data_IF_451371305864
#
_entry.id   IF_451371305864
#
_cell.length_a   1.000
_cell.length_b   1.000
_cell.length_c   1.000
_cell.angle_alpha   90.00
_cell.angle_beta   90.00
_cell.angle_gamma   90.00
#
_symmetry.space_group_name_H-M   'P 1'
#
loop_
_entity.id
_entity.type
_entity.pdbx_description
1 polymer ?
#
# COMPACT_ATOMS: atom_id res chain seq x y z
N UNK A 1 100.96 4.70 5.55
CA UNK A 1 99.88 4.84 7.20
C UNK A 1 99.40 5.80 7.31
N UNK A 2 98.31 5.62 7.08
CA UNK A 2 97.39 6.33 8.11
C UNK A 2 95.55 6.29 7.51
N UNK A 3 95.04 5.24 8.08
CA UNK A 3 93.50 5.38 7.66
C UNK A 3 92.43 6.03 8.47
N UNK A 4 91.89 6.93 7.82
CA UNK A 4 90.78 7.50 7.80
C UNK A 4 89.73 7.64 7.25
N UNK A 5 88.90 7.01 8.44
CA UNK A 5 87.27 6.74 8.33
C UNK A 5 86.71 7.49 7.43
N UNK A 6 86.03 7.14 6.33
CA UNK A 6 84.83 8.19 5.95
C UNK A 6 83.44 7.75 6.55
N UNK A 7 82.95 8.10 7.51
CA UNK A 7 81.52 8.03 7.50
C UNK A 7 80.50 8.30 7.18
N UNK A 8 80.03 7.73 6.05
CA UNK A 8 78.89 8.74 5.04
C UNK A 8 77.57 8.67 5.71
N UNK A 9 76.90 9.36 6.36
CA UNK A 9 75.45 9.26 6.77
C UNK A 9 74.69 9.07 5.98
N UNK A 10 74.14 8.15 5.73
CA UNK A 10 72.47 8.06 4.51
C UNK A 10 71.24 8.92 5.29
N UNK A 11 71.32 9.71 5.48
CA UNK A 11 69.96 10.58 5.87
C UNK A 11 68.89 9.92 5.00
N UNK A 12 68.22 9.17 5.01
CA UNK A 12 66.98 8.44 4.87
C UNK A 12 65.72 9.14 4.61
N UNK A 13 65.28 10.07 3.99
CA UNK A 13 64.46 10.65 3.69
C UNK A 13 63.73 9.88 3.52
N UNK A 14 62.42 9.75 4.76
CA UNK A 14 61.09 9.36 5.26
C UNK A 14 59.99 10.03 4.06
N UNK A 15 59.75 9.80 2.55
CA UNK A 15 58.55 10.33 1.97
C UNK A 15 57.62 10.21 2.39
N UNK A 16 56.84 10.43 3.53
CA UNK A 16 55.37 10.61 4.01
C UNK A 16 55.10 10.82 2.69
N UNK A 17 54.23 9.80 2.08
CA UNK A 17 53.20 9.91 0.94
C UNK A 17 51.85 10.09 1.93
N UNK A 18 51.38 11.49 1.78
CA UNK A 18 50.03 11.30 2.49
C UNK A 18 49.09 10.29 1.57
N UNK A 19 48.61 9.12 2.04
CA UNK A 19 47.65 8.69 1.48
C UNK A 19 46.19 9.46 1.89
N UNK A 20 46.01 10.46 0.73
CA UNK A 20 44.39 10.70 0.42
C UNK A 20 43.73 9.62 0.44
N UNK A 21 43.38 9.05 1.44
CA UNK A 21 41.75 8.51 1.29
C UNK A 21 40.53 9.09 0.63
N UNK A 22 40.96 9.04 -1.09
CA UNK A 22 39.75 9.63 -1.46
C UNK A 22 38.25 9.30 -0.98
N UNK A 23 37.81 9.44 0.37
CA UNK A 23 36.45 8.92 0.43
C UNK A 23 35.77 9.27 -0.27
N UNK A 24 35.66 8.31 -1.53
CA UNK A 24 34.41 8.49 -2.97
C UNK A 24 33.52 8.43 -2.15
N UNK A 25 32.81 9.40 -2.11
CA UNK A 25 31.41 9.52 -1.65
C UNK A 25 30.58 8.68 -2.32
N UNK A 26 30.28 6.98 -1.77
CA UNK A 26 29.80 6.31 -2.74
C UNK A 26 28.12 7.23 -2.48
N UNK A 27 28.32 7.48 -4.15
CA UNK A 27 26.57 7.79 -4.35
C UNK A 27 25.28 6.81 -3.84
N UNK A 28 24.65 7.14 -3.21
CA UNK A 28 23.68 6.44 -2.58
C UNK A 28 22.86 6.29 -3.56
N UNK A 29 22.29 5.06 -3.69
CA UNK A 29 21.21 4.57 -4.22
C UNK A 29 20.03 5.27 -3.86
N UNK A 30 19.67 5.91 -5.18
CA UNK A 30 18.07 6.51 -4.89
C UNK A 30 16.75 5.98 -5.08
N UNK A 31 15.74 5.39 -4.12
CA UNK A 31 15.08 5.02 -4.46
C UNK A 31 13.58 6.04 -4.68
N UNK A 32 12.49 6.05 -5.86
CA UNK A 32 11.92 7.13 -5.82
C UNK A 32 10.75 6.23 -5.63
N UNK A 33 10.13 6.93 -3.98
CA UNK A 33 8.86 6.52 -3.57
C UNK A 33 7.82 6.95 -4.28
N UNK A 34 6.46 6.70 -5.29
CA UNK A 34 5.78 6.79 -5.90
C UNK A 34 4.40 6.91 -5.08
N UNK A 35 3.59 7.40 -4.46
CA UNK A 35 1.96 7.13 -4.14
C UNK A 35 1.10 8.46 -4.47
N UNK A 36 -0.15 7.13 -4.38
CA UNK A 36 -1.36 7.41 -4.83
C UNK A 36 -2.12 8.04 -3.36
N UNK A 37 -1.25 8.94 -2.85
CA UNK A 37 -1.96 8.95 -0.99
C UNK A 37 -1.44 10.60 -0.46
N UNK A 38 -1.64 10.62 0.58
CA UNK A 38 -0.71 12.24 1.82
C UNK A 38 0.04 11.38 2.11
N UNK A 39 1.03 11.59 2.52
CA UNK A 39 2.05 11.77 3.33
C UNK A 39 1.56 11.35 4.92
N UNK A 40 0.90 11.86 5.71
CA UNK A 40 -0.24 11.08 6.81
C UNK A 40 -0.62 10.02 6.72
N UNK A 41 -1.57 9.85 5.26
CA UNK A 41 -2.24 8.96 5.33
C UNK A 41 -1.59 7.62 5.44
N UNK A 42 -0.29 7.14 4.99
CA UNK A 42 0.37 6.27 4.73
C UNK A 42 1.55 6.24 5.57
N UNK A 43 1.82 6.52 6.49
CA UNK A 43 3.26 6.67 7.28
C UNK A 43 3.62 5.55 8.19
N UNK A 44 2.12 4.88 8.24
CA UNK A 44 2.57 3.54 8.73
C UNK A 44 3.15 1.92 8.04
N UNK A 45 2.53 2.68 6.79
CA UNK A 45 3.09 1.45 4.96
C UNK A 45 4.47 2.33 5.13
N UNK A 46 4.71 3.50 5.32
CA UNK A 46 6.44 3.96 4.78
C UNK A 46 7.49 3.25 6.04
N UNK A 47 6.80 3.19 7.22
CA UNK A 47 7.70 2.77 7.74
C UNK A 47 7.58 1.35 7.60
N UNK A 48 6.60 0.52 7.37
CA UNK A 48 6.67 -0.98 7.19
C UNK A 48 7.46 -0.98 5.81
N UNK A 49 7.45 -0.45 4.68
CA UNK A 49 8.55 -0.21 4.00
C UNK A 49 10.03 0.07 4.06
N UNK A 50 10.10 0.55 5.32
CA UNK A 50 11.43 0.77 5.63
C UNK A 50 12.25 -0.36 6.49
N UNK A 51 11.15 -1.01 7.32
CA UNK A 51 11.52 -1.98 7.83
C UNK A 51 12.02 -3.18 6.67
N UNK A 52 11.49 -3.38 6.11
CA UNK A 52 11.31 -4.48 4.78
C UNK A 52 12.89 -3.94 4.34
N UNK A 53 13.02 -3.31 4.03
CA UNK A 53 14.54 -2.37 3.43
C UNK A 53 15.67 -3.09 3.90
N UNK A 54 15.11 -2.69 5.64
CA UNK A 54 16.15 -2.76 6.91
C UNK A 54 16.72 -4.49 6.82
N UNK A 55 15.93 -4.87 5.96
CA UNK A 55 15.87 -6.75 6.42
C UNK A 55 16.94 -6.80 5.47
N UNK A 56 16.60 -6.05 4.22
CA UNK A 56 17.90 -6.27 3.37
C UNK A 56 18.86 -5.28 3.36
N UNK A 57 19.56 -4.72 4.84
CA UNK A 57 20.75 -4.41 5.38
C UNK A 57 20.83 -2.56 4.55
N UNK A 58 19.54 -2.27 3.89
CA UNK A 58 19.23 -0.94 3.01
C UNK A 58 18.45 -0.03 4.79
N UNK A 59 19.38 0.89 4.83
CA UNK A 59 19.24 2.23 5.43
C UNK A 59 18.65 3.66 5.56
N UNK A 60 17.98 4.21 5.06
CA UNK A 60 16.96 5.28 4.49
C UNK A 60 18.40 6.50 5.58
N UNK A 61 19.06 7.02 4.56
CA UNK A 61 20.26 8.31 5.34
C UNK A 61 21.19 7.84 5.48
N UNK A 62 21.62 6.30 5.20
CA UNK A 62 22.97 5.99 5.64
C UNK A 62 23.87 5.39 4.54
N UNK A 63 22.75 4.18 3.75
CA UNK A 63 22.58 3.63 2.25
C UNK A 63 22.33 3.26 1.14
N UNK A 64 21.09 3.96 1.70
CA UNK A 64 20.03 4.65 0.68
C UNK A 64 19.55 5.57 0.88
N UNK A 65 18.99 7.02 -0.06
CA UNK A 65 18.18 7.51 -0.21
C UNK A 65 16.97 7.41 -0.38
N UNK A 66 15.78 8.12 0.04
CA UNK A 66 14.22 7.89 -0.48
C UNK A 66 13.85 9.13 -1.12
N UNK A 67 13.28 9.07 -2.17
CA UNK A 67 12.58 10.42 -3.21
C UNK A 67 11.00 10.11 -2.77
N UNK A 68 10.54 10.80 -1.86
CA UNK A 68 8.71 10.61 -1.79
C UNK A 68 7.96 11.75 -2.86
N UNK A 69 7.23 10.94 -3.61
CA UNK A 69 6.38 12.07 -4.62
C UNK A 69 4.91 11.37 -3.68
N UNK A 70 3.74 12.68 -3.20
CA UNK A 70 2.82 12.19 -2.33
C UNK A 70 1.65 12.96 -3.51
N UNK A 71 0.45 12.28 -4.02
CA UNK A 71 -0.33 13.24 -5.12
C UNK A 71 -1.24 13.90 -3.91
N UNK A 72 -1.05 13.74 -2.65
CA UNK A 72 -2.25 14.48 -2.01
C UNK A 72 -3.78 14.20 -2.27
N UNK A 73 -3.72 13.00 -2.85
CA UNK A 73 -5.79 12.92 -3.82
C UNK A 73 -5.72 13.17 -4.98
N UNK A 74 -4.73 13.52 -5.53
CA UNK A 74 -4.27 14.81 -7.30
C UNK A 74 -3.93 13.04 -7.79
N UNK A 75 -4.88 12.66 -8.85
CA UNK A 75 -4.24 11.35 -9.47
C UNK A 75 -3.29 12.24 -10.44
N UNK A 76 -4.13 13.13 -11.08
CA UNK A 76 -3.34 13.81 -12.50
C UNK A 76 -1.85 13.99 -12.42
N UNK A 77 -1.59 14.30 -11.15
CA UNK A 77 0.24 15.00 -10.60
C UNK A 77 0.61 13.47 -11.04
N UNK A 78 0.64 12.25 -11.01
CA UNK A 78 1.39 10.80 -11.24
C UNK A 78 1.87 10.87 -12.57
N UNK A 79 1.56 11.21 -13.22
CA UNK A 79 2.27 11.06 -15.13
C UNK A 79 3.56 11.99 -15.10
N UNK A 80 3.66 13.12 -13.79
CA UNK A 80 4.86 14.15 -13.22
C UNK A 80 5.06 13.77 -12.93
N UNK A 81 5.03 12.91 -12.06
CA UNK A 81 6.17 12.71 -10.66
C UNK A 81 7.21 11.68 -11.04
N UNK A 82 6.04 10.70 -11.88
CA UNK A 82 6.97 9.11 -12.38
C UNK A 82 7.97 10.02 -13.47
N UNK A 83 7.75 10.41 -14.30
CA UNK A 83 8.75 11.20 -15.64
C UNK A 83 9.81 11.93 -14.59
N UNK A 84 9.60 12.99 -13.79
CA UNK A 84 10.64 13.37 -12.47
C UNK A 84 11.45 12.03 -12.62
N UNK A 85 10.92 11.41 -11.65
CA UNK A 85 11.64 10.68 -11.29
C UNK A 85 12.47 9.33 -12.04
N UNK A 86 12.11 9.14 -13.41
CA UNK A 86 12.38 8.46 -14.15
C UNK A 86 13.85 9.49 -14.56
N UNK A 87 13.60 10.91 -14.78
CA UNK A 87 14.73 11.86 -15.26
C UNK A 87 15.93 11.76 -14.28
N UNK A 88 15.52 12.07 -13.65
CA UNK A 88 16.71 11.54 -11.89
C UNK A 88 17.27 10.22 -11.96
N UNK A 89 16.87 9.85 -12.82
CA UNK A 89 17.88 7.82 -12.52
C UNK A 89 17.70 7.66 -11.55
N UNK A 90 16.49 7.52 -10.88
CA UNK A 90 16.36 6.64 -9.69
C UNK A 90 16.87 5.02 -9.54
N UNK A 91 17.22 4.15 -9.06
CA UNK A 91 17.64 2.94 -8.88
C UNK A 91 16.39 2.02 -8.68
N UNK A 92 15.32 2.62 -8.14
CA UNK A 92 13.65 1.47 -8.28
C UNK A 92 13.14 2.46 -8.10
N UNK A 93 11.97 2.27 -8.76
CA UNK A 93 10.50 3.20 -8.07
C UNK A 93 9.80 2.11 -7.85
N UNK A 94 9.05 2.87 -6.17
CA UNK A 94 8.11 1.96 -5.49
C UNK A 94 6.81 2.55 -5.89
N UNK A 95 6.00 2.16 -6.63
CA UNK A 95 4.76 2.46 -6.83
C UNK A 95 3.47 1.67 -6.08
N UNK A 96 3.37 2.85 -5.17
CA UNK A 96 2.00 2.67 -3.76
C UNK A 96 0.77 3.35 -4.10
N UNK A 97 -0.21 2.26 -4.10
CA UNK A 97 -1.73 2.92 -3.66
C UNK A 97 -2.57 2.73 -5.35
N UNK A 98 -3.04 1.35 -5.25
CA UNK A 98 -4.05 0.76 -6.92
C UNK A 98 -1.79 0.50 -7.77
N UNK A 99 -3.09 0.51 -8.85
CA UNK A 99 -2.55 0.31 -9.81
C UNK A 99 -2.23 1.34 -10.93
N UNK A 100 -2.79 2.76 -10.47
CA UNK A 100 -2.57 3.78 -11.64
C UNK A 100 -0.63 4.10 -11.04
N UNK A 101 -0.19 4.40 -9.93
CA UNK A 101 0.76 4.98 -9.85
C UNK A 101 2.04 4.01 -10.60
N UNK A 102 1.68 2.68 -10.44
CA UNK A 102 2.41 1.57 -11.41
C UNK A 102 2.79 1.86 -12.82
N UNK A 103 1.58 2.20 -13.27
CA UNK A 103 0.85 2.13 -14.55
C UNK A 103 1.59 3.90 -14.79
N UNK A 104 2.03 4.72 -14.41
CA UNK A 104 2.36 6.07 -14.55
C UNK A 104 4.12 5.88 -14.44
N UNK A 105 4.55 5.19 -13.61
CA UNK A 105 5.80 4.58 -13.72
C UNK A 105 5.94 3.66 -14.58
N UNK A 106 5.42 2.77 -15.09
CA UNK A 106 5.69 1.80 -16.37
C UNK A 106 5.52 2.27 -17.77
N UNK A 107 4.52 3.53 -17.87
CA UNK A 107 4.89 4.38 -18.85
C UNK A 107 5.81 5.84 -18.82
N UNK A 108 6.67 5.63 -18.14
CA UNK A 108 7.71 6.91 -18.41
C UNK A 108 9.01 6.33 -18.13
N UNK A 109 9.21 4.33 -17.77
CA UNK A 109 10.45 3.64 -18.08
C UNK A 109 10.43 2.37 -18.37
N UNK A 110 11.35 1.89 -19.50
CA UNK A 110 11.41 0.54 -19.19
C UNK A 110 12.48 0.28 -18.61
N UNK A 111 13.45 0.55 -18.35
CA UNK A 111 14.94 0.51 -17.89
C UNK A 111 14.55 0.36 -16.18
N UNK A 112 14.25 1.16 -15.61
CA UNK A 112 14.46 1.57 -14.01
C UNK A 112 13.34 0.37 -13.16
N UNK A 113 13.62 -0.37 -12.79
CA UNK A 113 12.87 -1.43 -11.79
C UNK A 113 12.04 -0.84 -11.13
N UNK A 114 10.76 -0.94 -11.59
CA UNK A 114 9.12 -0.65 -10.65
C UNK A 114 9.18 -1.90 -10.14
N UNK A 115 8.81 -1.41 -8.15
CA UNK A 115 8.18 -2.40 -7.87
C UNK A 115 6.53 -2.19 -6.90
N UNK A 116 5.52 -2.55 -7.68
CA UNK A 116 4.32 -1.96 -6.86
C UNK A 116 3.11 -2.86 -6.06
N UNK A 117 2.68 -1.61 -5.19
CA UNK A 117 1.57 -2.62 -4.83
C UNK A 117 0.52 -1.93 -4.89
N UNK A 118 -0.67 -2.77 -4.78
CA UNK A 118 -1.84 -2.96 -5.59
C UNK A 118 -3.28 -3.76 -5.25
N UNK A 119 -4.50 -3.52 -5.44
CA UNK A 119 -5.37 -4.75 -5.05
C UNK A 119 -5.71 -4.96 -6.34
N UNK A 120 -5.56 -4.50 -7.86
CA UNK A 120 -5.96 -4.86 -9.11
C UNK A 120 -4.83 -6.12 -9.78
N UNK A 121 -5.79 -6.43 -10.37
CA UNK A 121 -4.89 -7.47 -11.37
C UNK A 121 -3.67 -7.33 -12.59
N UNK A 122 -2.86 -7.48 -12.13
CA UNK A 122 -1.41 -6.84 -12.47
C UNK A 122 -1.28 -7.18 -14.22
N UNK A 123 -1.67 -8.54 -13.99
CA UNK A 123 -1.63 -9.30 -15.82
C UNK A 123 -2.66 -8.20 -16.55
N UNK A 124 -4.02 -8.45 -16.13
CA UNK A 124 -4.71 -7.94 -16.85
C UNK A 124 -4.53 -5.95 -16.84
N UNK A 125 -4.06 -5.53 -16.26
CA UNK A 125 -3.48 -4.54 -16.27
C UNK A 125 -2.55 -3.89 -17.01
N UNK A 126 -1.66 -4.90 -17.77
CA UNK A 126 -0.51 -4.92 -18.53
C UNK A 126 0.73 -4.44 -17.71
N UNK A 127 0.73 -4.76 -16.23
CA UNK A 127 1.87 -4.15 -15.14
C UNK A 127 2.90 -5.44 -15.71
N UNK A 128 2.37 -6.84 -15.89
CA UNK A 128 3.28 -7.98 -15.83
C UNK A 128 2.84 -8.80 -16.68
N UNK A 129 3.67 -9.81 -17.52
CA UNK A 129 3.43 -10.93 -18.32
C UNK A 129 2.22 -11.94 -17.80
N UNK A 130 2.90 -12.27 -16.54
CA UNK A 130 2.21 -13.03 -15.39
C UNK A 130 2.77 -12.65 -13.64
N UNK A 131 2.02 -13.40 -13.38
CA UNK A 131 2.69 -13.37 -11.83
C UNK A 131 3.45 -13.70 -11.49
N UNK A 132 3.75 -15.81 -11.71
CA UNK A 132 5.13 -16.25 -11.89
C UNK A 132 6.27 -15.62 -12.56
N UNK A 133 6.26 -15.31 -13.68
CA UNK A 133 7.26 -14.61 -14.51
C UNK A 133 6.69 -13.18 -15.07
N UNK A 134 7.14 -12.07 -14.26
CA UNK A 134 6.77 -10.63 -14.99
C UNK A 134 6.96 -10.19 -16.16
N UNK A 135 8.52 -10.63 -16.28
CA UNK A 135 8.69 -10.25 -18.09
C UNK A 135 9.13 -8.93 -18.30
N UNK A 136 9.23 -7.97 -17.50
CA UNK A 136 9.37 -6.71 -17.63
C UNK A 136 10.32 -6.01 -16.31
N UNK A 137 10.67 -5.31 -16.55
CA UNK A 137 10.75 -4.29 -15.43
C UNK A 137 9.97 -3.72 -14.26
N UNK A 138 9.20 -4.27 -14.17
CA UNK A 138 8.16 -4.16 -12.67
C UNK A 138 7.63 -5.55 -12.31
N UNK A 139 7.58 -5.62 -10.90
CA UNK A 139 7.26 -6.61 -10.38
C UNK A 139 6.61 -6.01 -8.87
N UNK A 140 5.76 -7.04 -7.88
CA UNK A 140 5.50 -6.49 -6.91
C UNK A 140 4.58 -7.24 -6.17
N UNK A 141 3.95 -6.61 -4.86
CA UNK A 141 2.59 -7.58 -4.28
C UNK A 141 1.39 -6.93 -3.94
N UNK A 142 0.88 -8.09 -4.46
CA UNK A 142 -0.76 -7.60 -4.43
C UNK A 142 -1.63 -7.71 -3.17
N UNK A 143 -2.26 -6.87 -2.51
CA UNK A 143 -3.21 -6.84 -1.90
C UNK A 143 -4.56 -7.43 -1.72
N UNK A 144 -4.76 -8.12 -2.83
CA UNK A 144 -6.13 -9.07 -3.42
C UNK A 144 -7.45 -8.02 -3.02
N UNK A 145 -7.79 -6.83 -2.93
CA UNK A 145 -8.76 -6.29 -1.97
C UNK A 145 -10.02 -6.96 -2.83
N UNK A 146 -9.60 -6.99 -3.87
CA UNK A 146 -11.34 -7.39 -4.67
C UNK A 146 -11.34 -9.11 -4.28
N UNK A 147 -10.54 -9.73 -4.37
CA UNK A 147 -10.60 -10.93 -4.23
C UNK A 147 -11.83 -11.52 -2.95
N UNK A 148 -11.43 -10.46 -2.13
CA UNK A 148 -12.64 -11.08 -0.77
C UNK A 148 -13.99 -10.47 -0.47
N UNK A 149 -14.48 -9.87 -1.65
CA UNK A 149 -15.67 -8.91 -1.39
C UNK A 149 -17.13 -9.69 -1.21
N UNK A 150 -17.02 -11.09 -1.28
CA UNK A 150 -17.84 -11.93 -1.55
C UNK A 150 -17.99 -12.21 -0.08
N UNK A 151 -16.82 -12.90 0.51
CA UNK A 151 -16.75 -13.06 2.23
C UNK A 151 -16.68 -11.96 2.73
N UNK A 152 -16.26 -10.52 2.81
CA UNK A 152 -16.92 -9.54 3.50
C UNK A 152 -17.94 -8.88 3.56
N UNK A 153 -18.86 -9.02 1.97
CA UNK A 153 -20.30 -8.81 2.30
C UNK A 153 -20.90 -10.03 3.13
N UNK A 154 -20.33 -11.40 3.28
CA UNK A 154 -21.47 -12.15 4.18
C UNK A 154 -20.86 -11.84 5.51
N UNK A 155 -19.75 -11.44 6.00
CA UNK A 155 -19.47 -11.54 7.31
C UNK A 155 -20.48 -10.01 7.88
N UNK A 156 -20.14 -9.29 6.95
CA UNK A 156 -21.24 -7.92 7.38
C UNK A 156 -22.73 -8.97 7.17
N UNK A 157 -23.59 -9.18 6.50
CA UNK A 157 -24.80 -9.87 6.54
C UNK A 157 -24.61 -10.76 7.61
N UNK A 158 -24.01 -11.94 8.31
CA UNK A 158 -23.73 -12.06 9.53
C UNK A 158 -24.13 -11.39 10.87
N UNK A 159 -23.44 -10.28 10.22
CA UNK A 159 -23.55 -9.37 11.79
C UNK A 159 -24.70 -8.32 11.65
N UNK A 160 -24.82 -8.07 10.71
CA UNK A 160 -26.64 -7.33 11.23
C UNK A 160 -27.24 -8.26 10.29
N UNK A 161 -28.19 -9.27 10.10
CA UNK A 161 -28.79 -10.32 9.03
C UNK A 161 -29.91 -10.05 9.11
N UNK A 162 -30.69 -8.78 9.69
CA UNK A 162 -32.02 -8.36 9.37
C UNK A 162 -31.95 -6.98 8.37
N UNK A 163 -30.66 -6.66 7.48
CA UNK A 163 -30.62 -5.40 7.18
C UNK A 163 -30.79 -6.12 5.68
N UNK A 164 -31.95 -5.30 4.81
CA UNK A 164 -32.53 -5.71 3.35
C UNK A 164 -31.52 -5.27 2.66
N UNK A 165 -31.19 -3.68 2.73
CA UNK A 165 -30.40 -2.82 1.77
C UNK A 165 -29.51 -2.49 2.41
N UNK A 166 -28.32 -2.72 1.63
CA UNK A 166 -26.51 -2.22 1.90
C UNK A 166 -26.06 -1.30 0.78
N UNK A 167 -25.72 -0.18 1.46
CA UNK A 167 -25.44 0.90 0.59
C UNK A 167 -23.61 0.41 0.27
N UNK A 168 -23.39 0.70 -1.08
CA UNK A 168 -21.58 0.32 -1.46
C UNK A 168 -21.04 1.53 -1.65
N UNK A 169 -20.16 2.23 -0.70
CA UNK A 169 -19.27 3.00 -1.06
C UNK A 169 -18.02 2.78 -2.55
N UNK A 170 -18.14 3.47 -3.57
CA UNK A 170 -17.03 2.98 -4.07
C UNK A 170 -16.23 4.58 -4.32
N UNK A 171 -14.77 4.48 -5.11
CA UNK A 171 -14.45 5.88 -5.85
C UNK A 171 -14.23 5.11 -7.32
N UNK A 172 -15.74 5.74 -8.31
CA UNK A 172 -15.83 5.28 -9.95
C UNK A 172 -14.09 5.89 -10.37
N UNK A 173 -13.44 6.82 -10.21
CA UNK A 173 -12.71 6.88 -10.44
C UNK A 173 -11.01 5.97 -10.76
N UNK A 174 -11.57 4.35 -9.82
CA UNK A 174 -10.57 3.09 -9.64
C UNK A 174 -11.40 1.98 -9.62
N UNK A 175 -12.98 2.01 -9.06
CA UNK A 175 -13.73 1.27 -9.05
C UNK A 175 -13.94 0.86 -10.59
N UNK A 176 -13.32 -0.84 -10.73
CA UNK A 176 -13.63 -1.14 -12.44
C UNK A 176 -14.69 -1.93 -12.64
N UNK A 177 -15.03 -2.17 -13.78
CA UNK A 177 -16.51 -2.71 -14.18
C UNK A 177 -16.96 -3.97 -13.56
N UNK A 178 -15.08 -4.71 -13.51
CA UNK A 178 -15.33 -6.37 -12.70
C UNK A 178 -15.05 -5.79 -11.43
N UNK A 179 -14.96 -5.44 -10.56
CA UNK A 179 -15.02 -5.17 -9.11
C UNK A 179 -16.41 -4.96 -8.57
N UNK A 180 -16.86 -4.20 -9.77
CA UNK A 180 -18.42 -4.01 -9.66
C UNK A 180 -19.92 -5.07 -9.73
N UNK A 181 -19.39 -5.73 -11.07
CA UNK A 181 -19.74 -7.17 -11.26
C UNK A 181 -19.46 -8.24 -10.10
N UNK A 182 -18.09 -8.32 -9.57
CA UNK A 182 -18.59 -9.21 -7.98
C UNK A 182 -18.87 -8.60 -7.32
N UNK A 183 -19.19 -7.40 -6.96
CA UNK A 183 -19.44 -6.85 -5.36
C UNK A 183 -21.14 -7.41 -6.47
N UNK A 184 -22.01 -6.85 -7.03
CA UNK A 184 -23.03 -7.53 -7.71
C UNK A 184 -23.21 -8.55 -7.55
N UNK A 185 -22.30 -9.75 -7.82
CA UNK A 185 -22.46 -11.38 -8.15
C UNK A 185 -22.33 -11.82 -6.61
N UNK A 186 -21.91 -11.56 -5.84
CA UNK A 186 -21.16 -11.65 -3.91
C UNK A 186 -22.86 -11.40 -3.84
N UNK A 187 -23.41 -9.75 -4.07
CA UNK A 187 -25.02 -9.57 -3.35
C UNK A 187 -26.02 -10.71 -3.85
N UNK A 188 -26.08 -11.28 -4.89
CA UNK A 188 -27.23 -11.69 -5.79
C UNK A 188 -27.00 -13.12 -5.02
N UNK A 189 -25.79 -14.16 -4.80
CA UNK A 189 -25.60 -15.21 -3.94
C UNK A 189 -25.94 -14.96 -2.90
N UNK A 190 -26.16 -14.10 -2.08
CA UNK A 190 -26.38 -13.84 -0.77
C UNK A 190 -28.24 -13.89 -0.77
N UNK A 191 -28.74 -12.79 -1.92
CA UNK A 191 -29.92 -12.44 -1.62
C UNK A 191 -29.81 -10.82 -0.88
N UNK A 192 -28.95 -10.05 -0.88
CA UNK A 192 -28.99 -9.08 -0.42
C UNK A 192 -29.10 -8.24 -1.50
N UNK A 193 -29.95 -6.90 -1.61
CA UNK A 193 -30.19 -5.89 -1.69
C UNK A 193 -28.92 -5.12 -1.99
N UNK A 194 -28.26 -4.28 -2.66
CA UNK A 194 -27.54 -3.13 -2.47
C UNK A 194 -28.21 -1.64 -3.28
N UNK A 195 -27.46 -1.06 -2.88
CA UNK A 195 -27.23 0.98 -3.54
C UNK A 195 -26.09 1.36 -3.80
N UNK A 196 -25.60 1.59 -4.61
CA UNK A 196 -24.37 1.89 -5.24
C UNK A 196 -24.07 3.67 -5.01
N UNK A 197 -23.37 4.10 -4.39
CA UNK A 197 -23.13 5.76 -3.83
C UNK A 197 -22.07 5.61 -4.03
N UNK A 198 -21.25 6.88 -4.61
CA UNK A 198 -19.92 7.25 -5.21
C UNK A 198 -19.77 8.85 -4.17
N UNK A 199 -18.34 8.44 -4.05
CA UNK A 199 -17.06 9.21 -3.51
C UNK A 199 -15.86 9.93 -4.44
N UNK A 200 -15.77 10.96 -4.99
CA UNK A 200 -14.84 10.87 -6.16
C UNK A 200 -13.01 11.46 -5.21
N UNK A 201 -13.82 12.07 -3.96
CA UNK A 201 -12.70 12.87 -3.21
C UNK A 201 -13.30 13.16 -1.65
N UNK A 202 -12.65 13.27 -0.63
CA UNK A 202 -12.78 13.10 1.00
C UNK A 202 -14.00 13.92 1.30
N UNK A 203 -14.26 15.73 0.06
CA UNK A 203 -15.37 16.67 0.44
C UNK A 203 -16.53 15.91 -0.35
N UNK A 204 -16.99 15.19 -0.63
CA UNK A 204 -18.15 14.29 -1.69
C UNK A 204 -18.67 13.34 0.03
N UNK A 205 -17.96 13.06 0.73
CA UNK A 205 -18.00 11.98 2.26
C UNK A 205 -19.48 12.19 2.46
N UNK A 206 -19.73 13.59 3.19
CA UNK A 206 -20.39 14.52 4.12
C UNK A 206 -21.93 14.33 3.25
N UNK A 207 -22.32 14.61 2.12
CA UNK A 207 -23.10 14.72 0.78
C UNK A 207 -23.29 12.98 1.06
N UNK A 208 -22.61 11.95 0.35
CA UNK A 208 -22.76 10.83 0.61
C UNK A 208 -23.20 10.16 1.43
N UNK A 209 -23.16 10.44 2.90
CA UNK A 209 -23.55 9.94 4.09
C UNK A 209 -25.24 10.34 4.31
N UNK A 210 -25.41 11.51 3.43
CA UNK A 210 -26.83 12.33 4.15
C UNK A 210 -27.62 11.24 2.89
N UNK A 211 -26.97 11.06 1.77
CA UNK A 211 -27.94 10.18 0.62
C UNK A 211 -27.72 9.17 1.10
N UNK A 212 -27.01 8.64 1.54
CA UNK A 212 -26.72 6.88 2.58
C UNK A 212 -28.60 6.72 3.01
N UNK A 213 -28.68 7.49 3.96
CA UNK A 213 -29.73 7.56 4.85
C UNK A 213 -31.18 7.98 4.18
N UNK A 214 -31.13 8.77 3.12
CA UNK A 214 -31.93 8.62 2.28
C UNK A 214 -33.02 7.53 1.49
N UNK A 215 -31.72 6.94 1.49
CA UNK A 215 -32.06 4.74 0.72
C UNK A 215 -32.57 4.13 1.92
N UNK A 216 -32.17 4.42 3.05
CA UNK A 216 -32.79 3.52 4.13
C UNK A 216 -31.84 2.07 4.30
N UNK A 217 -30.59 2.42 3.53
CA UNK A 217 -29.87 1.73 4.13
C UNK A 217 -29.44 1.06 5.18
N UNK A 218 -29.53 0.01 5.81
CA UNK A 218 -29.22 -0.23 7.39
C UNK A 218 -27.83 -1.15 7.23
N UNK A 219 -26.85 -0.80 6.17
CA UNK A 219 -25.07 -1.32 6.54
C UNK A 219 -24.50 -0.76 5.18
N UNK A 220 -23.33 -0.41 5.64
CA UNK A 220 -22.58 0.26 4.52
C UNK A 220 -21.15 -0.96 4.18
N UNK A 221 -20.93 -1.11 2.58
CA UNK A 221 -20.13 -1.62 2.46
C UNK A 221 -18.91 -0.80 1.94
N UNK A 222 -17.84 -0.94 2.44
CA UNK A 222 -16.66 0.57 1.98
C UNK A 222 -16.10 -0.40 1.06
N UNK A 223 -15.45 0.06 -0.74
CA UNK A 223 -15.00 -0.52 -1.26
C UNK A 223 -13.11 -0.50 -0.98
N UNK A 224 -11.96 -1.44 -1.58
CA UNK A 224 -10.73 -0.91 -1.16
C UNK A 224 -10.18 0.35 -1.93
N UNK A 225 -10.19 0.94 -1.39
CA UNK A 225 -9.29 2.39 -2.32
C UNK A 225 -8.77 3.47 -1.80
N UNK A 226 -7.60 3.64 -2.17
CA UNK A 226 -6.50 4.43 -1.37
C UNK A 226 -7.01 5.81 -0.69
N UNK A 227 -8.39 6.24 -0.97
CA UNK A 227 -9.26 7.72 -1.05
C UNK A 227 -9.63 7.17 0.38
N UNK A 228 -10.54 6.21 0.56
CA UNK A 228 -10.96 5.59 1.83
C UNK A 228 -10.17 5.56 3.17
N UNK A 229 -8.98 4.64 2.85
CA UNK A 229 -7.84 4.46 3.76
C UNK A 229 -7.47 6.40 4.10
N UNK A 230 -7.06 7.13 3.06
CA UNK A 230 -6.72 8.13 3.52
C UNK A 230 -7.77 8.95 4.27
N UNK A 231 -8.68 8.80 3.74
CA UNK A 231 -10.42 9.55 4.22
C UNK A 231 -10.53 8.55 6.03
N UNK A 232 -10.11 8.14 6.61
CA UNK A 232 -10.48 6.69 7.39
C UNK A 232 -10.93 7.30 8.63
N UNK A 233 -10.53 8.47 8.92
CA UNK A 233 -10.59 9.12 10.61
C UNK A 233 -12.54 9.66 10.05
N UNK A 234 -12.11 10.59 8.98
CA UNK A 234 -13.54 11.40 8.44
C UNK A 234 -14.82 10.03 8.40
N UNK A 235 -14.59 9.01 7.54
CA UNK A 235 -15.38 7.91 6.71
C UNK A 235 -15.95 7.25 8.46
N UNK A 236 -15.49 6.89 9.03
CA UNK A 236 -15.46 5.97 10.52
C UNK A 236 -16.39 6.94 11.58
N UNK A 237 -15.83 8.39 11.42
CA UNK A 237 -16.49 9.50 12.10
C UNK A 237 -18.01 9.79 11.84
N UNK A 238 -18.26 9.06 10.10
CA UNK A 238 -19.53 9.83 9.20
C UNK A 238 -20.19 8.53 9.78
N UNK A 239 -19.77 7.23 9.58
CA UNK A 239 -20.37 5.99 9.93
C UNK A 239 -21.16 5.84 11.75
N UNK A 240 -20.36 6.42 12.05
CA UNK A 240 -20.58 6.56 13.76
C UNK A 240 -21.45 7.39 14.56
N UNK A 241 -21.31 8.64 13.36
CA UNK A 241 -22.21 9.67 13.82
C UNK A 241 -24.12 9.18 12.89
N UNK A 242 -24.42 8.56 11.89
CA UNK A 242 -25.35 8.25 11.45
C UNK A 242 -25.49 6.45 11.84
N UNK A 243 -24.91 5.78 12.98
CA UNK A 243 -25.39 4.79 13.24
C UNK A 243 -24.85 3.71 12.10
N UNK A 244 -24.36 3.59 11.37
CA UNK A 244 -24.24 2.90 10.38
C UNK A 244 -23.17 2.05 10.36
N UNK A 245 -23.40 0.43 10.78
CA UNK A 245 -22.69 -0.42 10.67
C UNK A 245 -21.83 -0.11 9.31
N UNK A 246 -20.79 -1.16 9.14
CA UNK A 246 -19.65 -0.63 8.42
C UNK A 246 -18.88 -1.34 8.46
N UNK A 247 -18.15 -2.11 6.84
CA UNK A 247 -17.74 -3.43 6.68
C UNK A 247 -16.63 -2.84 5.83
N UNK A 248 -15.20 -2.93 5.91
CA UNK A 248 -13.88 -2.29 5.40
C UNK A 248 -12.97 -3.22 4.74
N UNK A 249 -12.30 -2.67 3.69
CA UNK A 249 -11.10 -3.21 3.16
C UNK A 249 -10.20 -4.10 4.39
N UNK A 250 -9.77 -2.83 4.93
CA UNK A 250 -8.16 -2.58 5.37
C UNK A 250 -8.25 -2.22 7.04
N UNK A 251 -7.37 -3.27 7.75
CA UNK A 251 -7.71 -2.75 9.69
C UNK A 251 -7.46 -1.20 10.28
N UNK A 252 -6.76 -0.70 9.40
CA UNK A 252 -6.54 0.90 9.70
C UNK A 252 -8.37 1.61 9.88
N UNK A 253 -8.88 1.02 8.91
CA UNK A 253 -10.53 1.79 9.37
C UNK A 253 -10.72 1.31 10.61
N UNK A 254 -11.13 0.47 10.83
CA UNK A 254 -11.40 -0.42 12.22
C UNK A 254 -10.47 -0.19 13.63
N UNK A 255 -8.94 0.27 13.25
CA UNK A 255 -8.68 1.19 14.09
C UNK A 255 -8.80 2.66 14.35
N UNK A 256 -9.30 2.87 13.57
CA UNK A 256 -10.09 4.49 13.34
C UNK A 256 -10.75 4.86 13.76
N UNK A 257 -11.83 3.22 14.33
CA UNK A 257 -13.08 3.55 15.14
C UNK A 257 -14.39 2.68 14.15
N UNK A 258 -13.99 2.46 13.01
CA UNK A 258 -14.95 1.14 11.76
C UNK A 258 -15.40 -0.07 13.01
N UNK A 259 -16.12 -0.64 12.47
CA UNK A 259 -16.79 -1.71 12.99
C UNK A 259 -16.21 -2.74 12.99
N UNK A 260 -15.76 -3.03 11.47
CA UNK A 260 -15.07 -4.49 11.27
C UNK A 260 -14.16 -4.12 9.96
N UNK A 261 -12.98 -5.24 9.46
CA UNK A 261 -12.57 -5.49 8.16
C UNK A 261 -12.36 -7.04 7.82
N UNK A 262 -12.63 -7.28 6.65
CA UNK A 262 -11.48 -8.61 6.39
C UNK A 262 -10.89 -8.00 4.68
N UNK A 263 -9.38 -8.77 4.83
CA UNK A 263 -8.55 -8.26 4.06
C UNK A 263 -7.21 -8.35 4.44
N UNK A 264 -6.20 -8.08 2.97
CA UNK A 264 -4.77 -8.10 3.57
C UNK A 264 -4.28 -6.92 4.89
N UNK A 265 -2.90 -8.01 4.99
CA UNK A 265 -2.08 -6.87 5.74
C UNK A 265 -1.48 -5.79 5.08
N UNK A 266 -2.02 -4.60 5.04
CA UNK A 266 -1.53 -3.78 3.88
C UNK A 266 0.26 -3.61 5.10
N UNK A 267 0.37 -3.56 6.04
CA UNK A 267 1.95 -3.19 6.54
C UNK A 267 2.60 -4.51 5.75
N UNK A 268 2.37 -5.71 6.07
CA UNK A 268 2.95 -6.61 5.76
C UNK A 268 3.46 -6.86 4.08
N UNK A 269 2.14 -6.31 3.28
CA UNK A 269 2.18 -5.71 1.57
C UNK A 269 3.44 -4.70 1.71
N UNK A 270 3.59 -3.71 2.76
CA UNK A 270 4.53 -2.53 2.22
C UNK A 270 5.85 -3.13 2.97
N UNK A 271 5.96 -4.13 3.14
CA UNK A 271 7.19 -4.42 4.06
C UNK A 271 7.91 -5.66 3.36
N UNK A 272 7.31 -6.45 2.39
CA UNK A 272 7.60 -7.19 1.53
C UNK A 272 7.89 -6.22 0.08
N UNK A 273 7.02 -5.59 -0.21
CA UNK A 273 7.86 -4.41 -1.43
C UNK A 273 9.18 -4.35 -0.59
N UNK A 274 9.29 -3.69 0.83
CA UNK A 274 10.79 -3.40 1.04
C UNK A 274 11.77 -4.04 0.47
N UNK A 275 11.53 -5.57 1.07
CA UNK A 275 12.37 -6.48 0.82
C UNK A 275 12.40 -6.96 -0.99
N UNK A 276 11.38 -6.59 -1.14
CA UNK A 276 11.79 -6.55 -2.92
C UNK A 276 12.28 -5.72 -3.63
N UNK A 277 12.40 -4.26 -3.12
CA UNK A 277 13.54 -2.86 -2.94
C UNK A 277 14.73 -3.32 -3.06
N UNK A 278 15.36 -4.00 -1.79
CA UNK A 278 16.10 -4.24 -1.14
C UNK A 278 17.08 -5.39 -2.48
N UNK A 279 15.87 -6.31 -2.46
CA UNK A 279 16.80 -7.50 -3.31
C UNK A 279 17.20 -6.30 -4.83
N UNK A 280 16.67 -5.83 -5.72
CA UNK A 280 16.72 -5.34 -6.73
C UNK A 280 17.96 -4.49 -6.89
N UNK A 281 17.81 -3.77 -5.41
CA UNK A 281 19.35 -3.22 -5.45
C UNK A 281 20.35 -3.63 -4.80
N UNK A 282 20.39 -5.17 -4.37
CA UNK A 282 21.27 -6.54 -4.72
C UNK A 282 21.34 -6.46 -6.13
N UNK A 283 20.67 -6.22 -6.87
CA UNK A 283 21.08 -6.82 -9.01
C UNK A 283 20.37 -7.89 -9.03
N UNK A 284 19.09 -8.60 -7.84
CA UNK A 284 17.80 -9.11 -8.53
C UNK A 284 17.21 -8.69 -10.17
N UNK A 285 17.16 -9.28 -10.91
CA UNK A 285 16.12 -8.38 -11.62
C UNK A 285 14.38 -8.78 -11.28
N UNK A 286 14.06 -7.51 -11.41
CA UNK A 286 12.02 -7.51 -11.59
C UNK A 286 11.80 -8.85 -12.32
N UNK A 287 12.12 -9.15 -13.61
CA UNK A 287 11.33 -10.60 -13.91
C UNK A 287 11.74 -11.76 -13.88
N UNK A 288 12.59 -11.92 -12.50
CA UNK A 288 13.22 -12.96 -12.01
C UNK A 288 12.53 -12.99 -10.68
N UNK A 289 11.67 -11.89 -10.27
CA UNK A 289 11.22 -11.81 -8.82
C UNK A 289 9.44 -12.04 -9.40
N UNK A 290 8.43 -13.36 -8.76
CA UNK A 290 7.15 -13.19 -9.14
C UNK A 290 6.51 -12.18 -8.33
N UNK A 291 5.33 -12.03 -8.64
CA UNK A 291 4.28 -10.94 -8.03
C UNK A 291 3.86 -11.64 -6.84
N UNK A 292 4.41 -11.27 -5.68
CA UNK A 292 3.22 -11.98 -4.48
C UNK A 292 2.70 -11.72 -4.37
N UNK A 293 1.47 -12.73 -3.65
CA UNK A 293 0.00 -12.56 -3.37
C UNK A 293 -0.33 -12.66 -1.78
N UNK A 294 -0.63 -12.24 -1.13
CA UNK A 294 -1.05 -12.34 0.36
C UNK A 294 -1.63 -13.81 0.48
N UNK A 295 -1.14 -14.36 1.07
CA UNK A 295 -1.42 -15.78 1.85
C UNK A 295 -1.90 -15.37 3.16
N UNK A 296 -1.97 -14.26 3.80
CA UNK A 296 -2.99 -13.79 5.46
C UNK A 296 -3.77 -13.16 5.11
N UNK A 297 -4.70 -13.35 5.81
CA UNK A 297 -5.60 -11.86 5.69
C UNK A 297 -6.75 -11.92 7.32
N UNK A 298 -6.96 -10.68 7.64
CA UNK A 298 -7.47 -10.33 8.57
C UNK A 298 -8.68 -10.41 9.05
N UNK A 299 -9.28 -10.58 9.94
CA UNK A 299 -10.69 -10.46 10.01
C UNK A 299 -10.24 -9.75 11.61
N UNK A 300 -10.91 -8.34 11.20
CA UNK A 300 -10.53 -7.75 12.45
C UNK A 300 -12.03 -6.87 13.01
N UNK A 301 -12.30 -6.92 14.19
CA UNK A 301 -13.57 -6.60 14.59
C UNK A 301 -14.00 -5.48 15.97
N UNK A 302 -14.05 -4.35 15.76
CA UNK A 302 -13.75 -3.26 16.94
C UNK A 302 -15.02 -3.49 17.60
N UNK A 303 -15.09 -4.28 18.78
CA UNK A 303 -16.19 -4.37 20.20
C UNK A 303 -16.39 -3.23 20.73
N UNK A 304 -15.83 -2.09 20.74
CA UNK A 304 -16.28 -0.78 21.15
C UNK A 304 -17.32 -0.14 20.38
N UNK A 305 -17.11 -0.10 18.90
CA UNK A 305 -17.96 0.07 17.92
C UNK A 305 -19.16 -0.85 18.17
N UNK A 306 -19.24 -1.81 18.04
CA UNK A 306 -20.06 -2.72 17.98
C UNK A 306 -21.35 -2.62 19.26
N UNK A 307 -20.08 -2.52 20.43
CA UNK A 307 -21.52 -2.01 21.73
C UNK A 307 -22.45 -0.83 21.40
N UNK A 308 -21.57 0.07 20.64
CA UNK A 308 -22.02 1.78 20.44
C UNK A 308 -22.97 1.64 19.34
N UNK A 309 -23.23 0.70 18.60
CA UNK A 309 -24.03 0.66 17.65
C UNK A 309 -24.86 -0.96 18.04
N UNK A 310 -25.01 -1.03 19.40
CA UNK A 310 -26.28 -2.04 19.80
C UNK A 310 -26.08 -3.21 19.15
N UNK A 311 -25.22 -3.54 18.44
CA UNK A 311 -24.50 -5.21 18.04
C UNK A 311 -24.01 -5.92 18.39
N UNK A 312 -25.00 -7.38 19.05
CA UNK A 312 -23.91 -8.19 19.42
C UNK A 312 -23.21 -8.97 18.13
N UNK A 313 -22.18 -9.44 18.06
CA UNK A 313 -21.77 -9.90 17.23
C UNK A 313 -21.78 -11.58 17.36
N UNK A 314 -21.97 -12.06 16.79
CA UNK A 314 -21.92 -13.51 16.50
C UNK A 314 -21.31 -14.47 17.27
N UNK A 315 -21.24 -15.48 17.80
CA UNK A 315 -20.09 -16.11 18.36
C UNK A 315 -19.08 -17.14 17.01
N UNK A 316 -19.83 -17.14 16.24
CA UNK A 316 -18.98 -17.53 14.88
C UNK A 316 -18.41 -16.55 14.34
N UNK A 317 -18.32 -15.36 14.16
CA UNK A 317 -17.39 -14.45 13.99
C UNK A 317 -16.75 -14.24 14.82
N UNK A 318 -16.51 -14.06 16.10
CA UNK A 318 -15.88 -13.88 17.25
C UNK A 318 -14.80 -14.65 17.17
N UNK A 319 -14.81 -16.43 17.01
CA UNK A 319 -13.94 -17.32 16.67
C UNK A 319 -12.96 -17.51 15.36
N UNK A 320 -13.55 -16.60 14.36
CA UNK A 320 -12.88 -16.09 13.33
C UNK A 320 -12.16 -14.98 13.54
N UNK A 321 -12.27 -14.52 13.76
CA UNK A 321 -11.73 -12.91 13.85
C UNK A 321 -10.17 -13.39 14.41
N UNK A 322 -9.18 -12.77 13.42
CA UNK A 322 -7.86 -12.36 13.98
C UNK A 322 -7.24 -11.15 14.95
N UNK A 323 -8.09 -10.71 15.01
CA UNK A 323 -7.98 -9.46 16.15
C UNK A 323 -9.64 -8.91 16.69
N UNK A 324 -9.42 -8.60 18.03
CA UNK A 324 -11.18 -7.95 18.22
C UNK A 324 -10.13 -6.46 19.25
N UNK A 325 -10.37 -5.65 18.66
CA UNK A 325 -10.13 -4.21 19.13
C UNK A 325 -11.17 -3.95 20.52
N UNK A 326 -10.54 -3.55 21.88
CA UNK A 326 -11.62 -3.52 23.00
C UNK A 326 -11.35 -2.07 23.59
#
# INVERSE_FOLDING_TARGET
MDRRTFVSAVAGGLVVWPLAAHAQRQVLPVIGYLANASAAGIVNYVDAFRRGLGEMGYVEGQNVAIEYRWTEGQRDRLPGFARELAHRQVAVIVATGGSAPALAAKAATTSIPIVFTGGDDPVRSGLVASLGRPGGNATGVINAATSFTAKRLAFLREVVPAVTLIAVLINPASTNAQEMSEIQEAARTLGQQIAVVEARNKGDLDHVFASIMQTHAGALFVSGDPLFTDARTQLTALAAKYAIPASYSFRDLVVAGGLMSYGANLPDVHRQAGVYTGRILKGVKPADLPVLQPTKFDLVINMKTAKALGITIPQSLLLRADELIQ
#
